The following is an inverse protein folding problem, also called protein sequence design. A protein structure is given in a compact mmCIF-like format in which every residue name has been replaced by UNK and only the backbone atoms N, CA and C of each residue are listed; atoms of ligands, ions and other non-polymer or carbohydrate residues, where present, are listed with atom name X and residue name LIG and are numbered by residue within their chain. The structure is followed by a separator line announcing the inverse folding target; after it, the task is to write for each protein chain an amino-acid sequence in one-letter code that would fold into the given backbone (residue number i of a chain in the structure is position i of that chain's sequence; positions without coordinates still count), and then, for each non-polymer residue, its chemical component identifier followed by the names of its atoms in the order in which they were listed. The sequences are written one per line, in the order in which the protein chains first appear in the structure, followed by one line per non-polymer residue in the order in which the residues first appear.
data_IF_520923724055
#
_entry.id   IF_520923724055
#
_cell.length_a   1.000
_cell.length_b   1.000
_cell.length_c   1.000
_cell.angle_alpha   90.00
_cell.angle_beta   90.00
_cell.angle_gamma   90.00
#
_symmetry.space_group_name_H-M   'P 1'
#
loop_
_entity.id
_entity.type
_entity.pdbx_description
1 polymer ?
#
# COMPACT_ATOMS: atom_id res chain seq x y z
N UNK A 1 42.77 -12.01 -21.00
CA UNK A 1 42.88 -13.38 -20.05
C UNK A 1 41.53 -13.51 -19.26
N UNK A 2 40.80 -14.28 -19.22
CA UNK A 2 40.07 -14.40 -17.78
C UNK A 2 40.57 -14.37 -16.26
N UNK A 3 39.51 -13.94 -15.30
CA UNK A 3 38.76 -14.11 -14.00
C UNK A 3 40.13 -15.09 -12.53
N UNK A 4 39.45 -13.91 -11.59
CA UNK A 4 39.17 -15.22 -10.49
C UNK A 4 38.17 -13.99 -9.49
N UNK A 5 36.94 -14.41 -9.09
CA UNK A 5 36.35 -13.72 -7.81
C UNK A 5 36.34 -14.54 -6.52
N UNK A 6 35.79 -13.66 -5.78
CA UNK A 6 36.00 -13.25 -4.46
C UNK A 6 35.19 -12.06 -3.96
N UNK A 7 33.85 -12.24 -3.59
CA UNK A 7 33.10 -12.87 -2.49
C UNK A 7 32.62 -12.27 -1.47
N UNK A 8 31.14 -11.36 -2.22
CA UNK A 8 30.27 -10.67 -2.06
C UNK A 8 29.46 -11.04 -0.49
N UNK A 9 30.30 -11.24 0.77
CA UNK A 9 29.83 -11.31 1.65
C UNK A 9 30.20 -10.75 3.01
N UNK A 10 31.08 -9.79 2.43
CA UNK A 10 31.69 -8.99 3.62
C UNK A 10 31.36 -7.08 4.19
N UNK A 11 30.20 -6.70 3.20
CA UNK A 11 29.70 -5.49 3.21
C UNK A 11 28.81 -5.14 4.26
N UNK A 12 27.56 -6.45 4.31
CA UNK A 12 26.52 -5.82 4.82
C UNK A 12 26.42 -6.36 6.14
N UNK A 13 27.15 -6.71 6.83
CA UNK A 13 27.49 -7.48 8.04
C UNK A 13 27.84 -6.50 8.86
N UNK A 14 28.06 -4.99 8.54
CA UNK A 14 28.26 -3.53 9.09
C UNK A 14 27.06 -2.90 9.22
N UNK A 15 26.02 -3.30 8.69
CA UNK A 15 24.89 -2.04 8.74
C UNK A 15 23.83 -2.62 9.62
N UNK A 16 23.78 -4.31 9.63
CA UNK A 16 22.84 -4.31 10.66
C UNK A 16 22.64 -4.39 12.19
N UNK A 17 23.47 -3.96 12.70
CA UNK A 17 23.80 -4.36 14.51
C UNK A 17 24.12 -2.99 14.69
N UNK A 18 23.65 -2.03 14.36
CA UNK A 18 23.66 -0.92 14.89
C UNK A 18 21.61 -0.83 15.57
N UNK A 19 21.83 -0.74 17.05
CA UNK A 19 20.38 -0.66 17.96
C UNK A 19 19.31 0.60 16.90
N UNK A 20 18.69 0.07 16.25
CA UNK A 20 18.15 1.44 15.51
C UNK A 20 16.97 1.90 17.15
N UNK A 21 17.38 3.28 16.62
CA UNK A 21 16.32 4.38 18.00
C UNK A 21 15.11 3.94 17.57
N UNK A 22 13.73 3.76 19.03
CA UNK A 22 12.47 3.85 18.66
C UNK A 22 11.78 5.01 17.27
N UNK A 23 12.63 6.25 17.27
CA UNK A 23 12.14 7.30 16.35
C UNK A 23 12.38 6.84 14.96
N UNK A 24 13.45 5.87 14.59
CA UNK A 24 13.71 5.79 13.38
C UNK A 24 12.82 4.75 12.39
N UNK A 25 11.91 3.72 13.11
CA UNK A 25 10.40 2.82 12.36
C UNK A 25 9.34 4.18 11.66
N UNK A 26 9.41 5.24 12.07
CA UNK A 26 8.53 6.37 11.05
C UNK A 26 9.24 7.08 9.93
N UNK A 27 10.47 6.38 9.89
CA UNK A 27 11.30 7.07 8.69
C UNK A 27 11.18 6.05 7.53
N UNK A 28 10.16 5.64 6.86
CA UNK A 28 10.09 5.40 5.67
C UNK A 28 10.88 6.71 4.65
N UNK A 29 12.50 6.47 4.29
CA UNK A 29 13.35 7.10 3.91
C UNK A 29 12.56 7.79 2.02
N UNK A 30 13.05 8.41 1.39
CA UNK A 30 12.51 8.65 -0.10
C UNK A 30 13.58 7.48 -0.71
N UNK A 31 14.17 6.78 -0.48
CA UNK A 31 15.02 5.86 -0.69
C UNK A 31 14.19 4.22 -0.47
N UNK A 32 13.02 4.30 0.11
CA UNK A 32 12.24 2.99 0.96
C UNK A 32 11.41 3.17 -0.65
N UNK A 33 10.54 4.17 -0.60
CA UNK A 33 9.69 4.44 -1.30
C UNK A 33 10.57 4.26 -3.11
N UNK A 34 11.50 4.53 -3.49
CA UNK A 34 11.87 4.59 -4.60
C UNK A 34 12.04 3.30 -5.20
N UNK A 35 12.81 2.57 -4.07
CA UNK A 35 13.01 0.98 -3.75
C UNK A 35 11.98 0.05 -4.72
N UNK A 36 10.79 0.54 -3.44
CA UNK A 36 9.45 0.26 -3.67
C UNK A 36 8.66 0.43 -5.08
N UNK A 37 9.21 1.55 -5.95
CA UNK A 37 8.28 1.69 -6.95
C UNK A 37 9.00 1.21 -7.96
N UNK A 38 10.25 1.23 -8.03
CA UNK A 38 11.35 1.24 -9.70
C UNK A 38 11.26 -0.12 -9.74
N UNK A 39 11.25 -0.89 -9.17
CA UNK A 39 11.61 -2.63 -9.42
C UNK A 39 9.93 -3.27 -9.06
N UNK A 40 9.07 -3.49 -10.09
CA UNK A 40 8.36 -4.53 -9.88
C UNK A 40 6.56 -4.21 -10.86
N UNK A 41 6.13 -4.89 -12.18
CA UNK A 41 5.02 -4.21 -12.34
C UNK A 41 4.31 -5.38 -11.35
N UNK A 42 4.45 -5.99 -10.11
CA UNK A 42 2.89 -6.71 -9.49
C UNK A 42 3.54 -6.43 -8.27
N UNK A 43 3.67 -5.39 -7.51
CA UNK A 43 3.93 -4.94 -5.86
C UNK A 43 2.50 -5.53 -5.28
N UNK A 44 2.25 -6.97 -5.12
CA UNK A 44 1.02 -6.79 -4.40
C UNK A 44 0.25 -6.11 -3.28
N UNK A 45 1.09 -5.34 -2.47
CA UNK A 45 0.69 -4.72 -1.29
C UNK A 45 0.07 -3.51 -1.96
N UNK A 46 1.44 -2.82 -2.65
CA UNK A 46 0.81 -1.50 -3.52
C UNK A 46 -0.86 -1.62 -4.13
N UNK A 47 -0.82 -2.09 -4.86
CA UNK A 47 -1.78 -2.69 -5.53
C UNK A 47 -3.00 -3.55 -4.98
N UNK A 48 -2.79 -4.14 -3.93
CA UNK A 48 -4.31 -4.22 -3.18
C UNK A 48 -4.89 -3.10 -2.49
N UNK A 49 -3.80 -2.28 -1.84
CA UNK A 49 -4.11 -1.15 -1.51
C UNK A 49 -4.91 0.15 -2.34
N UNK A 50 -4.20 0.16 -3.92
CA UNK A 50 -4.91 0.90 -5.12
C UNK A 50 -6.45 0.39 -5.37
N UNK A 51 -6.48 -0.49 -5.56
CA UNK A 51 -7.45 -1.62 -4.95
C UNK A 51 -8.75 -1.37 -4.37
N UNK A 52 -8.27 -1.48 -3.37
CA UNK A 52 -9.55 -1.15 -2.14
C UNK A 52 -10.05 0.69 -1.89
N UNK A 53 -8.86 1.55 -2.08
CA UNK A 53 -9.03 3.26 -2.21
C UNK A 53 -9.67 3.38 -3.53
N UNK A 54 -9.60 2.78 -4.66
CA UNK A 54 -10.66 2.71 -5.40
C UNK A 54 -12.15 2.16 -5.40
N UNK A 55 -12.19 0.82 -4.64
CA UNK A 55 -13.59 0.52 -4.49
C UNK A 55 -14.35 1.36 -3.19
N UNK A 56 -13.58 1.75 -2.41
CA UNK A 56 -13.95 2.61 -1.17
C UNK A 56 -14.74 3.67 -1.90
N UNK A 57 -13.83 4.43 -3.44
CA UNK A 57 -14.04 5.72 -4.10
C UNK A 57 -14.91 5.44 -4.98
N UNK A 58 -15.54 4.41 -5.56
CA UNK A 58 -16.62 4.30 -5.88
C UNK A 58 -18.12 4.26 -5.54
N UNK A 59 -17.74 3.18 -4.27
CA UNK A 59 -18.88 2.83 -3.44
C UNK A 59 -19.01 4.52 -2.94
N UNK A 60 -18.62 5.76 -2.50
CA UNK A 60 -18.90 6.82 -2.10
C UNK A 60 -19.55 7.48 -2.77
N UNK A 61 -18.97 7.38 -4.18
CA UNK A 61 -19.68 8.43 -5.27
C UNK A 61 -20.89 8.15 -5.45
N UNK A 62 -20.78 6.48 -5.80
CA UNK A 62 -22.38 5.97 -5.79
C UNK A 62 -23.33 6.29 -4.38
N UNK A 63 -23.29 6.39 -3.30
CA UNK A 63 -23.59 6.34 -2.29
C UNK A 63 -23.88 8.03 -2.08
N UNK A 64 -23.22 8.72 -1.99
CA UNK A 64 -23.44 10.84 -2.45
C UNK A 64 -24.08 10.73 -3.88
N UNK A 65 -24.58 10.02 -5.21
CA UNK A 65 -25.36 10.54 -5.74
C UNK A 65 -26.31 9.53 -5.89
N UNK A 66 -26.58 8.58 -5.10
CA UNK A 66 -28.60 8.26 -4.49
C UNK A 66 -28.79 9.22 -4.35
N UNK A 67 -27.95 9.73 -3.07
CA UNK A 67 -28.57 10.59 -1.46
C UNK A 67 -28.98 11.96 -2.41
N UNK A 68 -28.31 12.47 -3.43
CA UNK A 68 -28.12 13.58 -4.18
C UNK A 68 -29.74 13.40 -5.23
N UNK A 69 -30.27 12.25 -5.58
CA UNK A 69 -30.94 12.10 -6.64
C UNK A 69 -32.05 12.11 -5.82
N UNK A 70 -32.43 11.16 -3.94
CA UNK A 70 -33.28 11.26 -3.57
C UNK A 70 -33.62 13.08 -3.23
N UNK A 71 -32.83 13.76 -3.00
CA UNK A 71 -32.90 14.85 -2.17
C UNK A 71 -33.25 16.13 -3.51
N UNK A 72 -32.66 15.50 -4.83
CA UNK A 72 -32.87 16.94 -5.98
C UNK A 72 -34.12 17.63 -6.27
N UNK A 73 -34.52 18.52 -6.20
CA UNK A 73 -35.68 18.91 -6.72
C UNK A 73 -35.53 19.40 -8.07
N UNK A 74 -36.84 19.02 -9.11
CA UNK A 74 -36.76 19.19 -10.27
C UNK A 74 -36.49 20.87 -10.95
N UNK A 75 -36.69 21.11 -10.17
CA UNK A 75 -36.62 22.80 -10.62
C UNK A 75 -35.57 23.40 -10.30
N UNK A 76 -34.50 22.77 -9.74
CA UNK A 76 -33.06 23.34 -9.12
C UNK A 76 -32.04 22.63 -9.79
N UNK A 77 -32.37 22.83 -11.70
CA UNK A 77 -31.02 21.87 -11.93
C UNK A 77 -29.61 22.70 -12.48
N UNK A 78 -29.35 23.96 -12.10
CA UNK A 78 -28.15 24.51 -11.75
C UNK A 78 -27.10 24.33 -10.46
N UNK A 79 -28.22 24.18 -9.40
CA UNK A 79 -27.60 23.32 -8.32
C UNK A 79 -26.71 22.16 -8.29
N UNK A 80 -28.38 21.31 -8.83
CA UNK A 80 -27.76 19.76 -9.06
C UNK A 80 -26.58 19.49 -9.73
N UNK A 81 -26.51 20.16 -11.05
CA UNK A 81 -25.08 20.08 -11.71
C UNK A 81 -23.96 20.86 -11.05
N UNK A 82 -23.81 21.31 -9.93
CA UNK A 82 -23.08 22.01 -9.36
C UNK A 82 -22.48 20.82 -8.00
N UNK A 83 -23.85 19.90 -7.96
CA UNK A 83 -23.86 19.20 -6.74
C UNK A 83 -22.75 18.14 -7.69
N UNK A 84 -23.60 17.52 -8.56
CA UNK A 84 -22.58 16.33 -9.13
C UNK A 84 -21.19 16.59 -9.80
N UNK A 85 -20.82 17.84 -10.19
CA UNK A 85 -19.07 17.90 -10.33
C UNK A 85 -18.46 18.16 -8.94
N UNK A 86 -19.04 17.78 -7.72
CA UNK A 86 -18.67 17.31 -6.61
C UNK A 86 -18.49 16.49 -5.90
N UNK A 87 -18.85 15.55 -6.31
CA UNK A 87 -18.95 13.71 -5.95
C UNK A 87 -18.17 13.16 -5.86
N UNK A 88 -16.58 13.94 -6.42
CA UNK A 88 -16.01 13.05 -6.26
C UNK A 88 -14.94 13.83 -5.24
N UNK A 89 -15.34 15.03 -4.70
CA UNK A 89 -14.57 15.88 -3.87
C UNK A 89 -14.30 14.34 -2.58
N UNK A 90 -13.27 14.49 -2.02
CA UNK A 90 -12.97 13.67 -1.24
C UNK A 90 -12.27 14.77 0.76
N UNK A 91 -12.40 14.70 1.58
CA UNK A 91 -11.72 15.23 2.69
C UNK A 91 -10.76 14.68 2.87
N UNK A 92 -9.77 14.96 4.07
CA UNK A 92 -8.11 14.60 4.31
C UNK A 92 -8.16 13.59 5.04
N UNK A 93 -9.49 13.66 6.05
CA UNK A 93 -10.32 12.67 7.34
C UNK A 93 -10.27 10.92 6.65
N UNK A 94 -11.79 11.34 5.48
CA UNK A 94 -12.17 10.08 4.47
C UNK A 94 -10.71 9.33 3.63
N UNK A 95 -9.99 9.95 3.01
CA UNK A 95 -8.38 9.70 2.94
C UNK A 95 -7.82 9.20 3.97
N UNK A 96 -7.75 9.38 4.80
CA UNK A 96 -6.60 8.70 5.73
C UNK A 96 -7.44 7.66 6.18
N UNK A 97 -9.13 7.45 6.70
CA UNK A 97 -9.51 6.63 6.42
C UNK A 97 -10.02 5.73 5.63
N UNK A 98 -9.58 5.92 4.37
CA UNK A 98 -9.50 4.75 3.32
C UNK A 98 -8.25 4.38 3.10
N UNK A 99 -7.00 4.86 3.67
CA UNK A 99 -5.73 4.38 3.72
C UNK A 99 -5.61 3.86 5.01
N UNK A 100 -6.29 3.50 5.96
CA UNK A 100 -6.64 2.75 7.21
C UNK A 100 -7.15 0.94 6.60
N UNK A 101 -8.39 1.20 5.89
CA UNK A 101 -8.87 0.24 6.07
C UNK A 101 -8.49 -0.71 4.49
N UNK A 102 -7.58 -0.07 3.93
CA UNK A 102 -6.95 -0.21 2.65
C UNK A 102 -5.49 -1.12 2.97
N UNK A 103 -5.26 -0.40 4.13
CA UNK A 103 -3.73 -1.09 5.13
C UNK A 103 -4.58 -2.54 5.45
N UNK A 104 -5.56 -2.15 6.12
CA UNK A 104 -6.29 -3.72 7.17
C UNK A 104 -6.70 -4.48 6.61
N UNK A 105 -7.29 -4.18 5.03
CA UNK A 105 -7.32 -5.45 3.91
C UNK A 105 -5.91 -6.26 3.21
N UNK A 106 -5.11 -5.47 3.54
CA UNK A 106 -3.46 -6.22 2.55
C UNK A 106 -3.39 -7.73 3.74
N UNK A 107 -3.40 -8.30 3.08
CA UNK A 107 -3.03 -9.92 3.84
C UNK A 107 -1.57 -10.28 4.33
N UNK A 108 -1.44 -10.90 5.55
CA UNK A 108 -0.01 -11.41 5.86
C UNK A 108 0.61 -11.99 4.15
N UNK A 109 0.37 -12.62 3.82
CA UNK A 109 0.69 -13.74 2.06
C UNK A 109 1.46 -12.35 1.83
N UNK A 110 0.31 -11.69 1.61
CA UNK A 110 1.05 -10.29 0.30
C UNK A 110 2.24 -9.57 0.69
N UNK A 111 2.25 -9.71 2.00
CA UNK A 111 3.18 -8.94 2.82
C UNK A 111 4.61 -9.68 2.61
N UNK A 112 4.21 -10.80 2.85
CA UNK A 112 5.29 -11.96 3.48
C UNK A 112 5.91 -12.33 1.90
N UNK A 113 5.12 -12.40 0.71
CA UNK A 113 5.19 -12.52 -1.01
C UNK A 113 6.33 -11.08 -1.22
N UNK A 114 5.91 -10.11 -0.73
CA UNK A 114 6.97 -8.79 -0.56
C UNK A 114 8.05 -9.35 -0.71
N UNK A 115 8.08 -9.47 0.68
CA UNK A 115 9.41 -9.12 1.66
C UNK A 115 10.34 -10.30 1.12
N UNK A 116 9.79 -11.29 0.76
CA UNK A 116 10.56 -12.87 0.25
C UNK A 116 10.76 -12.13 -1.30
N UNK A 117 10.58 -11.45 -2.01
CA UNK A 117 10.57 -10.69 -3.54
C UNK A 117 11.71 -9.91 -3.20
N UNK A 118 11.74 -9.26 -1.53
CA UNK A 118 12.81 -7.82 -1.71
C UNK A 118 13.97 -8.45 -1.30
N UNK A 119 14.06 -9.75 -0.30
CA UNK A 119 14.72 -10.61 0.00
C UNK A 119 15.40 -10.08 1.45
N UNK A 120 14.48 -9.44 2.03
CA UNK A 120 14.11 -9.06 3.37
C UNK A 120 13.65 -10.29 4.33
N UNK A 121 12.87 -11.27 3.25
CA UNK A 121 13.00 -12.77 4.02
C UNK A 121 13.72 -13.43 3.28
N UNK A 122 14.98 -14.44 3.83
CA UNK A 122 15.46 -15.21 3.36
C UNK A 122 14.23 -16.58 3.31
N UNK A 123 15.18 -17.58 2.98
CA UNK A 123 13.88 -18.85 2.32
C UNK A 123 13.17 -19.93 3.35
N UNK A 124 14.36 -19.94 4.30
CA UNK A 124 14.50 -20.83 5.84
C UNK A 124 13.49 -19.87 6.38
N UNK A 125 13.05 -18.57 6.26
CA UNK A 125 12.56 -18.12 7.63
C UNK A 125 10.91 -17.81 6.83
N UNK A 126 10.56 -17.87 5.34
CA UNK A 126 9.52 -17.42 4.59
C UNK A 126 8.92 -18.94 5.14
N UNK A 127 10.09 -20.14 4.50
CA UNK A 127 9.48 -21.59 4.97
C UNK A 127 8.76 -21.82 6.58
N UNK A 128 9.52 -20.80 7.39
CA UNK A 128 9.30 -21.44 8.86
C UNK A 128 7.77 -20.05 8.79
N UNK A 129 7.36 -19.19 8.32
CA UNK A 129 6.29 -18.19 8.32
C UNK A 129 5.14 -19.20 7.71
N UNK A 130 5.27 -19.66 6.86
CA UNK A 130 4.48 -20.43 6.00
C UNK A 130 3.98 -22.04 6.97
N UNK A 131 4.98 -22.15 8.07
CA UNK A 131 4.76 -23.66 8.27
C UNK A 131 4.13 -23.12 9.62
N UNK A 132 3.96 -21.72 10.39
CA UNK A 132 3.28 -21.49 11.49
C UNK A 132 1.84 -20.91 11.15
N UNK A 133 1.42 -20.53 10.09
CA UNK A 133 0.29 -20.49 9.53
C UNK A 133 -0.44 -21.80 9.01
N UNK A 134 0.25 -23.24 9.06
CA UNK A 134 -0.54 -24.29 8.79
C UNK A 134 -1.18 -25.45 10.00
N UNK A 135 -0.92 -24.21 11.55
CA UNK A 135 -0.91 -24.26 13.13
C UNK A 135 -2.12 -24.04 13.47
#
# INVERSE_FOLDING_TARGET
RTLIAKGSGGIIAGYMSAPYAKQDICNLDETAYLYCTAQTPRCGVIQAFKNKIGALRTLRILQKFDKLVETADESDKENFASLVNKLHDVSLLQGMEWAKEAWQSVTQDTIANRWRHTGILDEEMYELFESMNYL
#
